data_IF_664370110784
#
_entry.id   IF_664370110784
#
_cell.length_a   1.000
_cell.length_b   1.000
_cell.length_c   1.000
_cell.angle_alpha   90.00
_cell.angle_beta   90.00
_cell.angle_gamma   90.00
#
_symmetry.space_group_name_H-M   'P 1'
#
loop_
_entity.id
_entity.type
_entity.pdbx_description
1 polymer ?
#
# COMPACT_ATOMS: atom_id res chain seq x y z
N UNK A 1 2.40 -39.97 10.10
CA UNK A 1 3.39 -38.90 9.86
C UNK A 1 2.53 -37.50 10.01
N UNK A 2 2.83 -37.02 11.21
CA UNK A 2 1.77 -35.82 11.38
C UNK A 2 2.86 -34.50 10.20
N UNK A 3 2.01 -33.73 9.14
CA UNK A 3 2.61 -33.01 8.97
C UNK A 3 2.42 -31.93 9.59
N UNK A 4 3.61 -31.83 9.89
CA UNK A 4 3.81 -30.29 10.55
C UNK A 4 3.90 -29.13 9.25
N UNK A 5 2.75 -28.28 9.77
CA UNK A 5 2.05 -27.49 9.49
C UNK A 5 3.13 -25.73 9.81
N UNK A 6 4.02 -25.27 8.66
CA UNK A 6 4.57 -24.02 9.13
C UNK A 6 4.02 -23.44 10.01
N UNK A 7 4.35 -22.69 11.05
CA UNK A 7 3.43 -21.71 12.18
C UNK A 7 3.35 -20.95 11.17
N UNK A 8 2.08 -21.00 10.89
CA UNK A 8 0.88 -19.66 10.58
C UNK A 8 1.57 -18.15 10.55
N UNK A 9 2.44 -17.89 12.28
CA UNK A 9 3.01 -16.57 12.71
C UNK A 9 4.37 -16.23 11.86
N UNK A 10 4.87 -17.42 10.85
CA UNK A 10 6.23 -17.21 10.15
C UNK A 10 5.63 -16.83 8.63
N UNK A 11 4.60 -17.15 8.58
CA UNK A 11 4.09 -17.70 7.34
C UNK A 11 3.73 -15.72 6.90
N UNK A 12 4.45 -14.80 6.43
CA UNK A 12 4.31 -13.54 6.26
C UNK A 12 2.69 -12.96 4.86
N UNK A 13 2.10 -14.20 4.54
CA UNK A 13 0.91 -14.40 3.80
C UNK A 13 0.28 -15.47 4.09
N UNK A 14 -0.95 -15.03 3.98
CA UNK A 14 -2.40 -15.91 4.65
C UNK A 14 -2.33 -17.09 3.98
N UNK A 15 -2.40 -18.70 3.80
CA UNK A 15 -2.56 -19.60 2.81
C UNK A 15 -3.91 -19.27 2.24
N UNK A 16 -4.01 -20.11 1.05
CA UNK A 16 -5.21 -20.19 0.05
C UNK A 16 -6.20 -21.17 0.95
N UNK A 17 -7.26 -20.80 0.57
CA UNK A 17 -8.33 -22.19 1.24
C UNK A 17 -8.30 -23.25 -0.05
N UNK A 18 -8.68 -24.51 0.36
CA UNK A 18 -8.96 -25.49 -0.16
C UNK A 18 -9.87 -24.88 -1.74
N UNK A 19 -9.74 -25.36 -2.67
CA UNK A 19 -10.22 -24.96 -4.18
C UNK A 19 -10.11 -23.44 -4.73
N UNK A 20 -9.47 -22.64 -3.60
CA UNK A 20 -9.14 -20.92 -3.66
C UNK A 20 -8.25 -20.77 -4.52
N UNK A 21 -8.30 -20.14 -5.99
CA UNK A 21 -7.56 -19.66 -6.63
C UNK A 21 -7.46 -18.29 -6.67
N UNK A 22 -5.57 -18.37 -7.11
CA UNK A 22 -4.88 -17.13 -7.24
C UNK A 22 -5.40 -16.16 -8.46
N UNK A 23 -6.36 -15.22 -8.55
CA UNK A 23 -5.86 -14.24 -9.78
C UNK A 23 -4.55 -13.51 -10.19
N UNK A 24 -4.56 -12.21 -9.37
CA UNK A 24 -3.55 -11.70 -9.29
C UNK A 24 -2.77 -11.05 -8.16
N UNK A 25 -1.50 -10.81 -8.35
CA UNK A 25 -0.57 -10.46 -7.47
C UNK A 25 -0.35 -8.75 -7.70
N UNK A 26 -0.09 -8.01 -6.30
CA UNK A 26 -0.10 -6.51 -6.55
C UNK A 26 0.51 -6.33 -5.72
N UNK A 27 2.51 -5.92 -5.82
CA UNK A 27 3.14 -5.61 -5.03
C UNK A 27 3.90 -4.42 -5.21
N UNK A 28 3.86 -4.24 -3.86
CA UNK A 28 4.53 -2.49 -3.99
C UNK A 28 6.01 -2.26 -5.29
N UNK A 29 5.55 -1.27 -5.97
CA UNK A 29 6.58 -0.95 -6.90
C UNK A 29 7.45 0.30 -5.87
N UNK A 30 8.78 -0.55 -6.59
CA UNK A 30 9.81 0.44 -5.91
C UNK A 30 10.12 2.38 -6.50
N UNK A 31 9.80 1.85 -8.31
CA UNK A 31 10.13 3.07 -8.33
C UNK A 31 9.08 4.38 -7.39
N UNK A 32 7.40 3.73 -7.60
CA UNK A 32 6.32 4.20 -7.23
C UNK A 32 6.66 5.09 -5.54
N UNK A 33 7.29 4.12 -4.71
CA UNK A 33 7.99 4.58 -3.16
C UNK A 33 8.54 5.34 -3.46
N UNK A 34 10.01 5.00 -4.32
CA UNK A 34 11.12 6.54 -3.97
C UNK A 34 10.45 7.82 -4.61
N UNK A 35 10.10 7.71 -6.03
CA UNK A 35 9.35 8.96 -6.11
C UNK A 35 8.40 9.67 -4.98
N UNK A 36 6.93 8.85 -4.41
CA UNK A 36 6.62 9.27 -3.25
C UNK A 36 7.55 10.17 -2.25
N UNK A 37 8.18 9.57 -1.88
CA UNK A 37 9.00 9.85 -1.01
C UNK A 37 10.18 11.41 -1.27
N UNK A 38 10.60 11.41 -2.61
CA UNK A 38 10.76 12.25 -3.29
C UNK A 38 9.85 13.47 -3.35
N UNK A 39 9.02 13.31 -3.51
CA UNK A 39 7.79 14.50 -3.63
C UNK A 39 7.69 14.95 -2.36
N UNK A 40 7.26 14.20 -1.59
CA UNK A 40 7.48 14.69 -0.20
C UNK A 40 8.21 15.01 0.44
N UNK A 41 9.62 15.16 -0.10
CA UNK A 41 10.71 15.86 0.47
C UNK A 41 10.86 17.04 -0.25
N UNK A 42 10.64 17.00 -1.29
CA UNK A 42 10.16 18.02 -2.18
C UNK A 42 9.51 19.26 -1.44
N UNK A 43 8.07 18.75 -1.08
CA UNK A 43 6.96 19.51 -0.57
C UNK A 43 7.42 20.17 0.52
N UNK A 44 7.99 19.09 1.38
CA UNK A 44 8.24 19.47 2.92
C UNK A 44 9.75 20.25 2.87
N UNK A 45 10.88 20.05 1.91
CA UNK A 45 11.93 21.66 2.22
C UNK A 45 11.90 22.69 1.62
N UNK A 46 10.29 22.91 0.48
CA UNK A 46 10.02 23.60 -0.22
C UNK A 46 9.02 24.61 1.18
N UNK A 47 8.40 24.04 1.80
CA UNK A 47 7.43 24.94 2.96
C UNK A 47 8.61 25.01 4.29
N UNK A 48 9.72 24.22 4.70
CA UNK A 48 10.74 24.89 5.15
C UNK A 48 11.62 25.60 5.12
N UNK A 49 12.22 25.86 3.57
CA UNK A 49 12.83 27.01 3.22
C UNK A 49 12.35 28.35 3.01
N UNK A 50 10.57 28.03 2.72
CA UNK A 50 10.07 29.41 2.89
C UNK A 50 9.80 30.08 4.20
N UNK A 51 9.09 29.04 5.35
CA UNK A 51 9.12 29.62 6.76
C UNK A 51 10.87 30.17 7.08
N UNK A 52 11.99 29.33 6.84
CA UNK A 52 13.06 30.05 6.75
C UNK A 52 13.26 31.21 6.25
N UNK A 53 12.86 31.69 5.32
CA UNK A 53 12.88 33.42 4.40
C UNK A 53 11.75 33.88 5.41
N UNK A 54 11.04 33.04 5.52
CA UNK A 54 9.75 33.82 6.34
C UNK A 54 10.50 34.51 7.68
N UNK A 55 11.11 34.13 8.34
CA UNK A 55 11.39 34.48 10.03
C UNK A 55 12.95 35.17 9.61
N UNK A 56 13.44 35.60 8.28
CA UNK A 56 14.45 36.35 8.23
C UNK A 56 15.66 35.74 8.17
N UNK A 57 16.09 34.18 8.40
CA UNK A 57 17.15 33.51 8.89
C UNK A 57 18.06 33.24 7.52
N UNK A 58 19.57 33.79 7.74
CA UNK A 58 20.73 33.80 6.64
C UNK A 58 20.78 31.88 5.95
N UNK A 59 19.64 31.05 6.67
CA UNK A 59 20.47 29.91 6.12
C UNK A 59 18.91 29.26 5.66
N UNK A 60 18.31 29.76 4.55
CA UNK A 60 17.10 29.06 4.30
C UNK A 60 17.16 28.00 3.50
N UNK A 61 18.54 27.28 2.95
CA UNK A 61 18.33 25.95 2.34
C UNK A 61 18.80 24.72 3.58
N UNK A 62 19.06 25.66 4.93
CA UNK A 62 18.79 24.50 5.75
C UNK A 62 17.56 23.22 5.67
N UNK A 63 16.28 24.34 5.59
CA UNK A 63 15.05 23.22 4.98
C UNK A 63 15.04 22.16 4.07
N UNK A 64 15.01 22.90 2.90
CA UNK A 64 15.43 21.45 1.87
C UNK A 64 16.17 20.65 2.13
N UNK A 65 17.73 20.46 2.59
CA UNK A 65 18.70 19.42 3.14
C UNK A 65 18.18 19.05 4.55
N UNK A 66 17.54 19.61 5.07
CA UNK A 66 16.87 19.13 6.31
C UNK A 66 15.44 17.89 6.01
N UNK A 67 14.87 18.18 5.75
CA UNK A 67 14.19 17.59 4.64
C UNK A 67 14.41 16.14 3.88
N UNK A 68 15.32 16.55 2.46
CA UNK A 68 15.56 15.49 2.40
C UNK A 68 16.64 14.59 3.32
N UNK A 69 17.13 15.00 4.02
CA UNK A 69 17.90 13.85 5.20
C UNK A 69 17.11 13.54 6.02
N UNK A 70 15.97 13.91 6.28
CA UNK A 70 14.78 13.42 7.34
C UNK A 70 14.36 12.49 6.22
N UNK A 71 13.74 12.21 5.46
CA UNK A 71 12.69 11.46 4.71
C UNK A 71 13.28 10.61 3.79
N UNK A 72 14.71 10.82 3.65
CA UNK A 72 15.82 10.31 2.87
C UNK A 72 15.81 8.80 3.68
N UNK A 73 16.27 9.31 5.01
CA UNK A 73 16.48 8.37 6.53
C UNK A 73 15.53 7.71 6.27
N UNK A 74 14.67 8.25 6.56
CA UNK A 74 13.30 7.75 6.74
C UNK A 74 12.59 6.31 5.78
N UNK A 75 12.90 6.94 4.54
CA UNK A 75 12.63 6.18 3.51
C UNK A 75 13.56 5.10 3.23
N UNK A 76 14.75 4.76 3.80
CA UNK A 76 15.52 4.41 3.54
C UNK A 76 15.45 3.00 4.47
N UNK A 77 14.92 3.57 5.62
CA UNK A 77 14.82 2.42 6.70
C UNK A 77 13.52 1.67 6.99
N UNK A 78 12.64 2.36 6.33
CA UNK A 78 11.44 1.72 6.15
C UNK A 78 10.93 0.91 4.76
N UNK A 79 12.02 1.16 3.80
CA UNK A 79 11.97 0.45 2.20
C UNK A 79 11.85 -0.89 2.73
N UNK A 80 12.11 -1.62 3.27
CA UNK A 80 12.17 -3.19 3.36
C UNK A 80 11.63 -3.75 3.69
N UNK A 81 10.53 -2.70 4.67
CA UNK A 81 9.26 -3.63 5.24
C UNK A 81 8.15 -3.11 4.24
N UNK A 82 8.31 -1.82 3.65
CA UNK A 82 7.00 -1.38 2.68
C UNK A 82 7.17 -2.34 1.29
N UNK A 83 8.75 -2.50 0.62
CA UNK A 83 8.64 -3.23 -0.69
C UNK A 83 8.05 -4.52 -0.05
N UNK A 84 8.12 -5.43 0.77
CA UNK A 84 7.66 -6.72 1.16
C UNK A 84 6.13 -6.51 0.91
N UNK A 85 5.54 -5.44 1.22
CA UNK A 85 4.36 -5.50 0.76
C UNK A 85 3.32 -6.43 -0.63
N UNK A 86 2.66 -7.26 -0.34
CA UNK A 86 2.12 -7.96 -1.29
C UNK A 86 0.47 -8.33 -1.10
N UNK A 87 -0.11 -7.81 -2.14
CA UNK A 87 -1.62 -8.22 -2.15
C UNK A 87 -2.03 -9.49 -2.61
N UNK A 88 -2.69 -10.00 -2.47
CA UNK A 88 -3.43 -11.21 -3.61
C UNK A 88 -4.67 -11.47 -3.54
N UNK A 89 -5.39 -11.33 -4.75
CA UNK A 89 -6.28 -11.44 -5.26
C UNK A 89 -6.69 -12.53 -5.44
N UNK A 90 -7.95 -13.29 -4.70
CA UNK A 90 -8.46 -14.89 -5.47
C UNK A 90 -9.65 -14.74 -5.81
N UNK A 91 -10.48 -15.11 -6.08
CA UNK A 91 -11.64 -15.75 -6.55
C UNK A 91 -12.65 -15.50 -5.33
N UNK A 92 -12.18 -15.58 -4.23
CA UNK A 92 -12.82 -15.07 -2.57
C UNK A 92 -13.05 -13.95 -2.37
N UNK A 93 -11.73 -12.95 -2.24
CA UNK A 93 -11.10 -12.51 -1.58
C UNK A 93 -10.27 -11.86 -1.41
N UNK A 94 -9.69 -10.72 -1.37
CA UNK A 94 -8.39 -9.49 -1.04
C UNK A 94 -7.58 -10.11 -0.05
N UNK A 95 -6.67 -10.50 -0.47
CA UNK A 95 -5.76 -11.03 0.78
C UNK A 95 -4.74 -9.56 1.06
N UNK A 96 -3.80 -9.32 2.16
CA UNK A 96 -2.79 -8.14 2.21
C UNK A 96 -2.02 -8.37 3.65
N UNK A 97 -1.26 -7.75 3.47
CA UNK A 97 -0.34 -7.46 4.26
C UNK A 97 -0.42 -7.75 6.05
N UNK A 98 -0.18 -7.82 6.46
CA UNK A 98 -0.80 -8.14 8.45
C UNK A 98 -1.84 -9.11 8.39
N UNK A 99 -2.38 -9.65 7.50
CA UNK A 99 -3.24 -10.97 7.75
C UNK A 99 -4.79 -10.01 7.54
N UNK A 100 -4.53 -9.07 6.65
CA UNK A 100 -5.92 -8.53 5.89
C UNK A 100 -6.64 -9.26 5.29
N UNK A 101 -7.68 -9.62 5.59
CA UNK A 101 -8.52 -10.57 4.48
C UNK A 101 -10.30 -9.76 4.14
N UNK A 102 -10.00 -9.58 2.91
CA UNK A 102 -11.64 -9.15 3.05
C UNK A 102 -12.08 -10.01 1.87
N UNK A 103 -13.12 -9.77 2.19
CA UNK A 103 -14.28 -10.96 0.49
C UNK A 103 -14.72 -9.77 -0.21
N UNK A 104 -14.34 -10.56 -1.16
CA UNK A 104 -14.97 -9.84 -2.56
C UNK A 104 -16.18 -8.95 -2.48
N UNK A 105 -17.20 -9.92 -1.69
CA UNK A 105 -18.75 -9.53 -1.57
C UNK A 105 -18.96 -8.49 -0.94
N UNK A 106 -18.08 -8.20 0.24
CA UNK A 106 -18.13 -7.11 1.03
C UNK A 106 -17.14 -5.84 0.41
N UNK A 107 -16.70 -5.90 -0.71
CA UNK A 107 -16.10 -4.51 -1.12
C UNK A 107 -17.01 -3.92 -1.90
N UNK A 108 -17.33 -2.68 -1.22
CA UNK A 108 -18.29 -1.25 -1.80
C UNK A 108 -17.16 -0.54 -3.30
N UNK A 109 -16.00 -0.06 -2.64
CA UNK A 109 -15.24 0.82 -4.36
C UNK A 109 -14.10 0.31 -3.70
N UNK A 110 -13.19 0.70 -4.97
CA UNK A 110 -11.97 0.59 -5.10
C UNK A 110 -11.53 1.88 -5.46
N UNK A 111 -11.00 2.99 -4.74
CA UNK A 111 -10.62 4.17 -5.48
C UNK A 111 -9.41 4.67 -5.48
N UNK A 112 -8.60 4.83 -7.11
CA UNK A 112 -7.58 4.98 -7.13
C UNK A 112 -6.95 6.25 -6.83
N UNK A 113 -5.64 6.48 -5.93
CA UNK A 113 -5.35 7.81 -5.50
C UNK A 113 -4.09 7.80 -5.02
N UNK A 114 -3.09 8.69 -6.14
CA UNK A 114 -1.63 9.58 -5.45
C UNK A 114 -0.65 7.79 -5.43
N UNK A 115 -0.91 7.10 -6.52
CA UNK A 115 0.08 5.50 -6.71
C UNK A 115 -0.78 4.73 -5.29
N UNK A 116 -1.97 4.59 -4.58
CA UNK A 116 -2.46 4.05 -3.81
C UNK A 116 -3.88 3.88 -4.72
N UNK A 117 -4.51 2.75 -4.06
CA UNK A 117 -5.78 2.06 -3.93
C UNK A 117 -6.38 1.81 -2.43
N UNK A 118 -7.69 2.49 -2.00
CA UNK A 118 -8.23 2.58 -1.41
C UNK A 118 -9.38 1.46 -1.71
N UNK A 119 -9.58 0.47 -0.56
CA UNK A 119 -10.20 -0.58 -0.38
C UNK A 119 -11.59 -0.16 0.16
N UNK A 120 -12.42 0.63 -0.22
CA UNK A 120 -13.76 0.54 1.31
C UNK A 120 -14.74 -0.36 1.21
N UNK A 121 -14.89 -1.07 2.49
CA UNK A 121 -15.86 -2.41 2.53
C UNK A 121 -17.58 -1.55 2.79
N UNK A 122 -18.54 -2.19 2.90
CA UNK A 122 -19.91 -2.39 2.77
C UNK A 122 -20.05 -1.83 4.36
N UNK A 123 -18.93 -2.46 5.72
CA UNK A 123 -19.29 -1.91 6.93
C UNK A 123 -18.35 -0.47 6.93
N UNK A 124 -17.77 0.36 5.83
CA UNK A 124 -17.41 1.28 5.55
C UNK A 124 -15.67 1.59 6.67
N UNK A 125 -15.03 0.48 6.43
CA UNK A 125 -13.62 -0.05 7.04
C UNK A 125 -13.20 0.40 5.71
N UNK A 126 -11.46 0.79 5.64
CA UNK A 126 -11.41 1.43 4.72
C UNK A 126 -9.56 0.73 4.66
N UNK A 127 -8.62 0.27 3.75
CA UNK A 127 -7.73 -0.27 3.57
C UNK A 127 -7.31 0.19 2.49
N UNK A 128 -6.28 0.58 2.02
CA UNK A 128 -4.87 1.08 1.63
C UNK A 128 -3.90 0.18 1.09
N UNK A 129 -3.84 0.13 -0.36
CA UNK A 129 -2.78 -0.44 -0.96
C UNK A 129 -1.66 0.46 -1.15
N UNK A 130 -0.56 0.47 -0.78
CA UNK A 130 0.23 1.49 -0.97
C UNK A 130 1.11 1.29 -1.91
N UNK A 131 1.70 2.29 -2.88
CA UNK A 131 2.45 2.09 -3.92
C UNK A 131 2.77 1.42 -5.14
N UNK A 132 1.60 1.44 -5.89
CA UNK A 132 1.24 0.35 -7.03
C UNK A 132 1.46 1.53 -7.94
N UNK A 133 1.90 0.83 -9.42
CA UNK A 133 2.44 1.55 -10.36
C UNK A 133 1.12 2.04 -11.21
N UNK A 134 0.03 1.11 -11.01
CA UNK A 134 -0.87 1.12 -11.87
C UNK A 134 -2.19 0.74 -10.88
N UNK A 135 -2.68 2.35 -10.13
CA UNK A 135 -3.87 2.04 -9.32
C UNK A 135 -5.00 2.00 -9.70
N UNK A 136 -4.84 2.64 -11.24
CA UNK A 136 -6.66 2.46 -11.71
C UNK A 136 -6.69 1.38 -12.59
N UNK A 137 -5.67 0.51 -13.29
CA UNK A 137 -5.79 -0.86 -13.71
C UNK A 137 -6.14 -1.98 -12.33
N UNK A 138 -5.26 -1.91 -11.12
CA UNK A 138 -5.60 -2.65 -10.02
C UNK A 138 -7.22 -2.26 -8.97
N UNK A 139 -7.97 -1.10 -8.94
CA UNK A 139 -9.00 -0.88 -8.47
C UNK A 139 -9.72 -1.71 -9.82
N UNK A 140 -9.79 -1.24 -10.91
CA UNK A 140 -10.76 -1.87 -12.24
C UNK A 140 -10.50 -3.61 -11.91
N UNK A 141 -9.57 -4.30 -11.75
CA UNK A 141 -9.24 -5.52 -11.47
C UNK A 141 -10.33 -6.23 -10.41
N UNK A 142 -9.57 -5.34 -9.18
CA UNK A 142 -10.46 -5.37 -7.75
C UNK A 142 -12.16 -5.50 -7.68
N UNK A 143 -12.05 -4.61 -8.61
CA UNK A 143 -13.84 -4.08 -8.64
C UNK A 143 -14.66 -5.22 -9.70
N UNK A 144 -13.93 -5.15 -10.97
CA UNK A 144 -14.23 -6.48 -12.01
C UNK A 144 -14.34 -7.81 -10.63
N UNK A 145 -13.80 -8.48 -10.10
CA UNK A 145 -13.44 -9.45 -9.19
C UNK A 145 -14.77 -9.69 -8.24
N UNK A 146 -15.12 -8.13 -7.88
CA UNK A 146 -16.40 -8.16 -6.94
C UNK A 146 -17.23 -8.36 -7.01
N UNK A 147 -17.28 -7.37 -8.25
CA UNK A 147 -18.97 -8.11 -9.04
C UNK A 147 -19.28 -9.01 -9.03
N UNK A 148 -18.12 -10.21 -10.02
CA UNK A 148 -18.36 -11.79 -9.87
C UNK A 148 -18.20 -12.38 -9.44
N UNK A 149 -18.06 -11.93 -7.65
CA UNK A 149 -17.98 -13.12 -6.23
C UNK A 149 -19.44 -13.15 -6.11
N UNK A 150 -19.74 -14.41 -6.21
CA UNK A 150 -21.28 -15.07 -5.66
C UNK A 150 -21.81 -14.19 -4.46
N UNK A 151 -22.89 -13.47 -3.95
CA UNK A 151 -22.92 -13.08 -3.04
C UNK A 151 -23.46 -14.06 -1.63
N UNK A 152 -23.11 -13.68 -0.59
CA UNK A 152 -22.96 -14.65 0.33
C UNK A 152 -24.20 -15.13 0.44
N UNK A 153 -24.57 -16.16 0.55
CA UNK A 153 -25.57 -16.37 0.80
C UNK A 153 -25.93 -16.63 2.59
#
# INVERSE_FOLDING_TARGET
MARITPDSVIARHAELAEGETLRAEFRADRGTYWRAHLIMAAALGLVAGLFLLWQGNPYPVAGPVGAILAIGARAAFLASEALTDLWRLTDRRLLGPGGRNIPLAQIKAANPFLGAVQIVTLSGDKHLMKYLSTPATVAQQVLTAARKAPPHG
#
